data_IF_398096102357
#
_entry.id   IF_398096102357
#
_cell.length_a   1.000
_cell.length_b   1.000
_cell.length_c   1.000
_cell.angle_alpha   90.00
_cell.angle_beta   90.00
_cell.angle_gamma   90.00
#
_symmetry.space_group_name_H-M   'P 1'
#
loop_
_entity.id
_entity.type
_entity.pdbx_description
1 polymer ?
#
# COMPACT_ATOMS: atom_id res chain seq x y z
N UNK A 1 -21.27 19.60 -23.64
CA UNK A 1 -20.31 18.95 -22.82
C UNK A 1 -19.10 18.33 -23.84
N UNK A 2 -17.66 18.89 -23.61
CA UNK A 2 -17.19 17.76 -24.10
C UNK A 2 -16.92 16.46 -23.14
N UNK A 3 -17.35 15.12 -24.19
CA UNK A 3 -17.15 14.06 -23.33
C UNK A 3 -15.23 13.74 -23.51
N UNK A 4 -14.81 13.31 -22.48
CA UNK A 4 -13.53 13.27 -22.76
C UNK A 4 -13.15 11.67 -22.60
N UNK A 5 -12.68 10.98 -23.87
CA UNK A 5 -12.38 9.69 -24.40
C UNK A 5 -11.16 9.74 -24.14
N UNK A 6 -10.86 8.68 -22.89
CA UNK A 6 -9.63 8.02 -22.56
C UNK A 6 -9.67 6.17 -23.25
N UNK A 7 -8.68 6.22 -24.75
CA UNK A 7 -8.89 4.93 -24.61
C UNK A 7 -7.75 3.91 -24.10
N UNK A 8 -8.22 3.03 -23.74
CA UNK A 8 -7.46 2.49 -22.84
C UNK A 8 -7.48 0.57 -23.57
N UNK A 9 -6.41 0.16 -23.24
CA UNK A 9 -5.94 -1.17 -23.63
C UNK A 9 -6.04 -1.94 -22.33
N UNK A 10 -6.68 -3.09 -22.90
CA UNK A 10 -5.78 -3.96 -21.47
C UNK A 10 -5.69 -5.51 -22.00
N UNK A 11 -4.90 -5.91 -20.96
CA UNK A 11 -4.38 -7.44 -21.41
C UNK A 11 -4.07 -8.02 -19.90
N UNK A 12 -4.02 -8.77 -20.22
CA UNK A 12 -3.66 -10.17 -18.88
C UNK A 12 -2.85 -11.01 -19.33
N UNK A 13 -1.75 -10.63 -18.38
CA UNK A 13 -0.32 -11.83 -18.52
C UNK A 13 -0.78 -13.14 -18.12
N UNK A 14 0.86 -14.15 -18.55
CA UNK A 14 0.56 -15.29 -18.46
C UNK A 14 0.38 -15.95 -16.96
N UNK A 15 0.49 -15.40 -15.68
CA UNK A 15 0.60 -14.90 -14.45
C UNK A 15 -0.64 -14.63 -13.68
N UNK A 16 -1.90 -13.80 -14.94
CA UNK A 16 -2.97 -13.73 -13.96
C UNK A 16 -2.79 -12.06 -13.63
N UNK A 17 -1.80 -11.47 -14.31
CA UNK A 17 -2.10 -9.95 -13.95
C UNK A 17 -2.53 -9.09 -14.51
N UNK A 18 -3.48 -8.19 -14.41
CA UNK A 18 -3.94 -7.33 -15.28
C UNK A 18 -3.20 -6.18 -15.27
N UNK A 19 -3.44 -5.84 -16.79
CA UNK A 19 -2.51 -4.57 -17.04
C UNK A 19 -3.55 -3.86 -17.59
N UNK A 20 -3.81 -2.25 -17.34
CA UNK A 20 -4.97 -1.80 -18.03
C UNK A 20 -3.19 -0.14 -18.69
N UNK A 21 -3.75 -0.03 -19.93
CA UNK A 21 -3.01 0.94 -19.83
C UNK A 21 -3.71 1.93 -20.86
N UNK A 22 -3.09 3.41 -20.70
CA UNK A 22 -3.97 4.75 -21.35
C UNK A 22 -2.57 5.45 -21.56
N UNK A 23 -2.16 5.49 -22.83
CA UNK A 23 -1.54 6.09 -23.53
C UNK A 23 -1.70 7.60 -23.99
N UNK A 24 -1.14 7.97 -23.21
CA UNK A 24 -1.34 9.18 -23.51
C UNK A 24 0.47 10.78 -23.78
N UNK A 25 0.50 11.25 -24.75
CA UNK A 25 1.95 11.94 -24.97
C UNK A 25 1.77 13.07 -25.17
N UNK A 26 1.00 13.46 -24.41
CA UNK A 26 1.15 14.99 -24.14
C UNK A 26 2.08 15.85 -23.33
N UNK A 27 2.32 14.88 -22.57
CA UNK A 27 3.76 15.24 -21.68
C UNK A 27 4.76 13.95 -21.48
N UNK A 28 6.28 13.90 -21.29
CA UNK A 28 6.87 13.09 -21.10
C UNK A 28 6.99 12.33 -19.96
N UNK A 29 5.68 11.90 -19.13
CA UNK A 29 5.80 11.10 -18.13
C UNK A 29 5.02 10.31 -18.16
N UNK A 30 5.52 9.35 -16.95
CA UNK A 30 4.25 7.88 -16.73
C UNK A 30 4.05 7.89 -15.32
N UNK A 31 2.89 7.44 -15.08
CA UNK A 31 2.21 6.88 -14.00
C UNK A 31 1.81 5.64 -13.98
N UNK A 32 2.93 5.02 -12.73
CA UNK A 32 2.48 3.39 -12.82
C UNK A 32 1.76 3.10 -11.63
N UNK A 33 1.05 1.96 -11.35
CA UNK A 33 -0.21 1.82 -10.51
C UNK A 33 -0.33 0.74 -10.58
N UNK A 34 0.42 0.02 -8.93
CA UNK A 34 0.25 -1.34 -8.88
C UNK A 34 -0.98 -1.20 -7.61
N UNK A 35 -2.50 -2.07 -8.21
CA UNK A 35 -3.42 -2.42 -7.11
C UNK A 35 -3.51 -3.57 -6.85
N UNK A 36 -3.54 -4.21 -4.78
CA UNK A 36 -3.92 -5.38 -4.13
C UNK A 36 -5.23 -5.41 -4.66
N UNK A 37 -5.62 -6.31 -4.79
CA UNK A 37 -7.44 -6.67 -3.92
C UNK A 37 -7.31 -7.12 -2.82
N UNK A 38 -6.68 -6.40 -1.46
CA UNK A 38 -6.75 -6.86 -0.10
C UNK A 38 -6.48 -5.36 0.29
N UNK A 39 -7.38 -5.62 1.56
CA UNK A 39 -7.67 -4.49 2.22
C UNK A 39 -7.51 -4.82 3.94
N UNK A 40 -8.43 -4.03 4.67
CA UNK A 40 -8.45 -4.32 6.03
C UNK A 40 -9.76 -5.28 5.96
N UNK A 41 -10.54 -5.05 5.04
CA UNK A 41 -11.55 -6.63 5.28
C UNK A 41 -11.24 -7.55 4.72
N UNK A 42 -9.74 -8.30 4.32
CA UNK A 42 -9.49 -9.35 4.11
C UNK A 42 -8.57 -9.33 5.63
N UNK A 43 -8.14 -8.88 6.65
CA UNK A 43 -8.10 -9.34 8.03
C UNK A 43 -8.66 -10.44 8.85
N UNK A 44 -8.40 -11.08 9.90
CA UNK A 44 -8.59 -12.09 10.92
C UNK A 44 -8.79 -11.23 11.83
N UNK A 45 -9.80 -11.84 13.06
CA UNK A 45 -9.93 -11.61 14.39
C UNK A 45 -8.47 -11.85 14.79
N UNK A 46 -7.49 -10.53 15.86
CA UNK A 46 -6.82 -10.87 16.47
C UNK A 46 -5.56 -10.56 15.29
N UNK A 47 -5.90 -10.13 14.21
CA UNK A 47 -4.77 -9.41 13.68
C UNK A 47 -5.30 -8.65 12.51
N UNK A 48 -5.75 -7.61 13.06
CA UNK A 48 -6.22 -6.03 12.40
C UNK A 48 -5.13 -5.19 12.17
N UNK A 49 -5.48 -4.49 11.28
CA UNK A 49 -4.13 -3.61 10.93
C UNK A 49 -3.12 -4.06 10.05
N UNK A 50 -2.96 -5.10 9.69
CA UNK A 50 -1.83 -5.82 9.23
C UNK A 50 -2.32 -5.49 7.48
N UNK A 51 -3.14 -5.20 7.11
CA UNK A 51 -2.81 -4.76 5.52
C UNK A 51 -2.45 -3.43 5.37
N UNK A 52 -2.31 -2.12 6.45
CA UNK A 52 -1.80 -1.28 6.90
C UNK A 52 -0.04 -1.40 7.02
N UNK A 53 0.35 -2.47 7.70
CA UNK A 53 1.51 -2.45 8.45
C UNK A 53 2.21 -3.19 6.90
N UNK A 54 1.55 -4.23 6.02
CA UNK A 54 1.87 -4.97 4.95
C UNK A 54 2.76 -3.78 4.47
N UNK A 55 2.04 -2.48 4.27
CA UNK A 55 1.74 -1.17 3.13
C UNK A 55 3.67 -0.65 3.62
N UNK A 56 3.72 -0.52 4.80
CA UNK A 56 4.53 -0.33 5.52
C UNK A 56 6.03 -0.85 5.19
N UNK A 57 5.54 -2.31 5.08
CA UNK A 57 6.98 -3.25 5.20
C UNK A 57 7.30 -3.91 4.31
N UNK A 58 6.25 -3.06 2.89
CA UNK A 58 6.98 -2.91 1.30
C UNK A 58 7.63 -1.82 1.23
N UNK A 59 7.71 -0.92 1.78
CA UNK A 59 9.02 0.28 1.84
C UNK A 59 10.03 -0.07 2.50
N UNK A 60 10.07 -1.02 3.18
CA UNK A 60 11.46 -1.68 3.90
C UNK A 60 12.38 -2.05 3.58
N UNK A 61 12.37 -2.35 1.83
CA UNK A 61 12.87 -3.25 0.98
C UNK A 61 13.07 -4.41 0.86
N UNK A 62 13.17 -4.70 -0.86
CA UNK A 62 13.19 -6.64 -0.82
C UNK A 62 14.68 -6.83 -0.88
N UNK A 63 14.84 -7.91 -1.82
CA UNK A 63 15.95 -8.70 -2.28
C UNK A 63 17.03 -8.23 -3.03
N UNK A 64 16.37 -7.01 -3.37
CA UNK A 64 17.56 -6.70 -4.51
C UNK A 64 17.62 -4.87 -4.21
N UNK A 65 16.50 -4.36 -3.33
CA UNK A 65 16.42 -2.81 -3.24
C UNK A 65 16.17 -3.19 -1.30
N UNK A 66 16.94 -2.14 -1.15
CA UNK A 66 17.65 -2.12 0.42
C UNK A 66 16.30 -0.65 1.03
N UNK A 67 16.43 -0.77 2.57
CA UNK A 67 15.29 0.10 3.37
C UNK A 67 15.53 1.08 2.64
N UNK A 68 14.20 1.78 2.27
CA UNK A 68 14.28 2.88 2.32
C UNK A 68 14.86 3.36 0.44
N UNK A 69 15.71 2.64 -0.16
CA UNK A 69 16.36 2.60 -1.36
C UNK A 69 15.24 2.86 -2.65
N UNK A 70 13.87 2.43 -2.17
CA UNK A 70 13.27 2.41 -3.07
C UNK A 70 12.32 4.10 -3.61
N UNK A 71 12.41 4.42 -2.68
CA UNK A 71 11.92 6.23 -2.71
C UNK A 71 13.41 6.76 -3.00
N UNK A 72 14.59 6.24 -2.42
CA UNK A 72 15.89 7.10 -3.23
C UNK A 72 15.67 7.05 -4.87
N UNK A 73 15.67 5.85 -5.20
CA UNK A 73 15.78 5.38 -6.50
C UNK A 73 14.70 6.17 -7.14
N UNK A 74 13.58 6.51 -7.06
CA UNK A 74 12.39 7.48 -7.61
C UNK A 74 12.48 8.46 -7.47
N UNK A 75 13.26 9.28 -6.40
CA UNK A 75 13.67 10.49 -6.14
C UNK A 75 14.53 10.92 -6.76
N UNK A 76 15.68 10.19 -7.19
CA UNK A 76 16.98 10.38 -7.47
C UNK A 76 16.50 10.24 -9.19
N UNK A 77 15.32 10.02 -9.73
CA UNK A 77 15.10 10.10 -11.38
C UNK A 77 14.28 10.79 -11.29
N UNK A 78 13.85 11.55 -10.29
CA UNK A 78 12.77 13.31 -10.46
C UNK A 78 11.52 12.54 -10.56
N UNK A 79 11.08 11.71 -9.73
CA UNK A 79 9.67 10.77 -9.97
C UNK A 79 9.17 11.12 -8.42
N UNK A 80 7.97 11.11 -7.88
CA UNK A 80 6.73 11.31 -7.24
C UNK A 80 6.47 9.63 -6.50
N UNK A 81 6.20 9.17 -5.48
CA UNK A 81 5.83 8.27 -5.37
C UNK A 81 4.67 7.94 -4.02
N UNK A 82 3.92 6.72 -3.93
CA UNK A 82 3.10 6.90 -2.36
C UNK A 82 2.78 5.85 -2.34
N UNK A 83 1.98 4.98 -1.25
CA UNK A 83 1.20 3.49 -0.89
C UNK A 83 -0.07 4.69 -0.21
N UNK A 84 -1.13 3.41 -0.50
CA UNK A 84 -2.29 3.50 0.12
C UNK A 84 -3.26 2.44 0.50
N UNK A 85 -3.78 1.87 1.72
CA UNK A 85 -4.37 0.95 2.15
C UNK A 85 -5.53 1.37 2.42
N UNK A 86 -6.77 0.75 1.92
CA UNK A 86 -8.41 0.71 2.24
C UNK A 86 -8.96 -0.34 2.83
N UNK A 87 -10.21 -0.36 2.77
CA UNK A 87 -11.28 -1.45 3.32
C UNK A 87 -10.94 -2.84 2.30
N UNK A 88 -10.85 -2.51 1.17
CA UNK A 88 -10.92 -3.71 -0.14
C UNK A 88 -9.70 -3.54 -1.39
N UNK A 89 -8.83 -3.10 -0.49
CA UNK A 89 -7.53 -2.29 -1.66
C UNK A 89 -6.31 -1.89 -0.97
N UNK A 90 -5.24 -2.52 -1.40
CA UNK A 90 -4.24 -1.18 -1.09
C UNK A 90 -3.61 -1.46 -2.22
N UNK A 91 -2.58 -0.43 -2.80
CA UNK A 91 -2.47 0.31 -3.96
C UNK A 91 -1.15 1.21 -3.69
N UNK A 92 -0.11 0.74 -4.37
CA UNK A 92 1.71 1.79 -4.78
C UNK A 92 1.90 2.21 -5.83
N UNK A 93 1.59 3.85 -5.88
CA UNK A 93 2.35 4.62 -7.09
C UNK A 93 2.81 5.55 -7.37
N UNK A 94 3.69 5.37 -8.31
CA UNK A 94 4.70 6.65 -8.81
C UNK A 94 4.72 7.12 -10.06
N UNK A 95 4.98 8.26 -9.65
CA UNK A 95 5.14 8.87 -11.37
C UNK A 95 6.70 9.77 -11.47
N UNK A 96 7.30 8.85 -12.60
CA UNK A 96 8.36 9.33 -13.26
C UNK A 96 8.42 10.02 -14.47
N UNK A 97 9.75 10.40 -14.98
CA UNK A 97 10.04 10.83 -16.27
C UNK A 97 9.27 9.56 -17.43
N UNK A 98 9.04 9.61 -18.11
CA UNK A 98 8.68 8.73 -18.93
C UNK A 98 10.05 7.56 -19.68
N UNK A 99 10.73 8.37 -19.53
CA UNK A 99 12.41 7.36 -20.11
C UNK A 99 12.85 6.80 -18.84
N UNK A 100 12.37 6.58 -17.65
CA UNK A 100 12.09 5.65 -16.33
C UNK A 100 11.37 4.35 -16.15
N UNK A 101 10.51 4.45 -17.13
CA UNK A 101 9.72 3.33 -16.90
C UNK A 101 9.75 1.75 -16.75
N UNK A 102 10.69 1.80 -17.26
CA UNK A 102 11.73 0.47 -16.74
C UNK A 102 12.17 0.37 -15.21
N UNK A 103 12.41 1.43 -14.17
CA UNK A 103 13.08 1.45 -13.60
C UNK A 103 11.71 1.50 -12.19
N UNK A 104 10.57 2.09 -12.93
CA UNK A 104 9.24 2.15 -11.85
C UNK A 104 8.95 0.76 -11.93
N UNK A 105 8.72 -0.07 -12.93
CA UNK A 105 8.61 -1.53 -13.62
C UNK A 105 8.72 -2.49 -12.81
N UNK A 106 10.73 -2.04 -12.55
CA UNK A 106 11.53 -3.28 -11.84
C UNK A 106 11.35 -2.73 -10.34
N UNK A 107 11.30 -1.93 -9.97
CA UNK A 107 10.90 -1.58 -8.42
C UNK A 107 9.96 -2.40 -7.75
N UNK A 108 8.74 -2.33 -8.47
CA UNK A 108 7.65 -2.77 -8.18
C UNK A 108 7.36 -4.39 -8.73
N UNK A 109 8.29 -5.05 -9.57
CA UNK A 109 8.44 -6.48 -9.50
C UNK A 109 9.35 -6.95 -8.57
N UNK A 110 10.07 -6.50 -8.39
CA UNK A 110 10.99 -6.60 -7.20
C UNK A 110 10.25 -6.80 -5.75
N UNK A 111 10.09 -5.96 -5.28
CA UNK A 111 9.01 -5.73 -4.01
C UNK A 111 7.84 -6.44 -3.58
N UNK A 112 6.81 -6.87 -5.14
CA UNK A 112 6.28 -7.97 -5.12
C UNK A 112 6.74 -9.25 -5.19
N UNK A 113 7.72 -9.65 -5.51
CA UNK A 113 8.99 -11.19 -5.37
C UNK A 113 9.49 -11.19 -4.11
N UNK A 114 9.50 -10.02 -4.02
CA UNK A 114 11.27 -10.58 -3.16
C UNK A 114 10.81 -10.08 -2.05
N UNK A 115 10.03 -9.08 -1.42
CA UNK A 115 9.50 -9.20 -0.32
C UNK A 115 10.48 -9.74 1.37
N UNK A 116 10.04 -11.18 1.42
CA UNK A 116 10.11 -11.83 1.88
C UNK A 116 11.65 -12.60 2.84
N UNK A 117 12.32 -12.50 1.93
CA UNK A 117 14.22 -12.76 2.25
C UNK A 117 14.59 -11.61 2.83
N UNK A 118 13.92 -10.22 2.32
CA UNK A 118 14.50 -8.97 3.09
C UNK A 118 13.59 -8.74 4.39
N UNK A 119 12.47 -9.27 4.94
CA UNK A 119 11.93 -9.46 6.26
C UNK A 119 12.80 -9.32 7.41
N UNK A 120 13.08 -8.53 8.51
CA UNK A 120 13.94 -9.17 9.60
C UNK A 120 12.91 -8.61 11.01
N UNK A 121 13.12 -8.96 12.20
CA UNK A 121 12.85 -8.50 12.99
C UNK A 121 12.78 -7.25 13.95
N UNK A 122 14.31 -7.01 13.56
CA UNK A 122 14.17 -5.92 12.99
C UNK A 122 13.45 -4.24 12.65
N UNK A 123 13.24 -4.78 11.32
CA UNK A 123 12.42 -4.09 10.25
C UNK A 123 10.73 -4.52 10.62
N UNK A 124 10.30 -5.20 10.97
CA UNK A 124 8.79 -5.46 11.90
C UNK A 124 8.47 -4.51 12.77
N UNK A 125 9.39 -4.54 14.17
CA UNK A 125 9.50 -4.12 14.86
C UNK A 125 9.55 -2.33 15.16
N UNK A 126 10.24 -2.10 14.03
CA UNK A 126 10.48 -0.35 13.80
C UNK A 126 9.26 -0.12 13.37
N UNK A 127 8.52 -0.65 12.27
CA UNK A 127 7.12 -0.31 11.53
C UNK A 127 6.08 -0.62 12.23
N UNK A 128 6.09 -1.81 13.21
CA UNK A 128 5.16 -1.21 14.08
C UNK A 128 5.07 -0.12 15.18
N UNK A 129 6.40 -0.30 15.62
CA UNK A 129 6.06 1.51 16.69
C UNK A 129 5.87 2.39 15.81
N UNK A 130 6.32 2.62 14.30
CA UNK A 130 5.61 3.68 13.19
C UNK A 130 3.98 3.64 13.30
N UNK A 131 3.80 2.45 12.92
CA UNK A 131 2.54 2.36 12.86
C UNK A 131 1.23 2.72 13.84
N UNK A 132 1.99 2.28 14.95
CA UNK A 132 0.94 2.71 16.46
C UNK A 132 1.56 3.86 16.80
N UNK A 133 2.94 4.54 16.71
CA UNK A 133 2.77 6.65 16.15
C UNK A 133 1.69 6.83 15.64
N UNK A 134 1.48 6.62 14.35
CA UNK A 134 0.74 7.23 13.72
C UNK A 134 -1.03 7.09 13.66
N UNK A 135 -1.38 5.62 13.84
CA UNK A 135 -2.45 5.73 15.28
C UNK A 135 -2.75 6.56 16.51
N UNK A 136 -1.90 7.00 17.46
CA UNK A 136 -1.97 7.94 18.47
C UNK A 136 -2.11 8.78 17.82
N UNK A 137 -1.11 9.46 16.68
CA UNK A 137 -1.16 10.60 15.78
C UNK A 137 -2.75 10.77 15.45
N UNK A 138 -3.19 10.15 14.54
CA UNK A 138 -4.21 10.35 13.58
C UNK A 138 -5.63 10.27 14.23
N UNK A 139 -5.11 9.27 15.02
CA UNK A 139 -7.22 8.46 16.09
C UNK A 139 -6.57 9.26 17.07
N UNK A 140 -6.05 8.95 17.95
CA UNK A 140 -6.27 8.50 19.47
C UNK A 140 -6.29 10.11 19.87
N UNK A 141 -5.57 11.18 19.23
CA UNK A 141 -4.90 12.35 19.54
C UNK A 141 -5.85 13.13 18.64
N UNK A 142 -6.75 12.71 17.94
CA UNK A 142 -7.49 13.82 17.33
C UNK A 142 -8.97 13.89 17.89
N UNK A 143 -9.50 15.11 17.96
CA UNK A 143 -10.84 15.25 18.38
C UNK A 143 -11.92 14.36 17.22
N UNK A 144 -12.87 13.25 18.25
CA UNK A 144 -13.71 12.50 17.01
C UNK A 144 -12.83 11.36 16.51
N UNK A 145 -11.21 11.46 16.77
CA UNK A 145 -10.64 10.24 15.84
C UNK A 145 -11.04 8.70 15.47
N UNK A 146 -11.46 8.36 17.00
CA UNK A 146 -12.18 6.92 16.96
C UNK A 146 -13.09 6.53 16.99
N UNK A 147 -13.87 7.89 16.14
CA UNK A 147 -15.17 7.65 15.55
C UNK A 147 -15.17 6.40 14.21
N UNK A 148 -13.84 6.20 13.20
CA UNK A 148 -13.73 5.71 12.25
C UNK A 148 -13.53 4.03 12.91
N UNK A 149 -13.17 3.92 14.33
CA UNK A 149 -13.42 2.55 14.51
C UNK A 149 -14.41 2.20 15.17
N UNK A 150 -15.25 3.25 15.81
CA UNK A 150 -16.24 2.87 16.59
C UNK A 150 -17.48 2.84 15.60
N UNK A 151 -18.11 3.28 14.71
CA UNK A 151 -19.07 3.63 13.28
C UNK A 151 -19.12 2.29 12.70
N UNK A 152 -17.57 1.87 12.69
CA UNK A 152 -18.16 0.28 11.45
C UNK A 152 -18.67 -0.51 12.45
N UNK A 153 -17.84 -0.67 13.57
CA UNK A 153 -18.14 -1.59 14.74
C UNK A 153 -19.45 -1.80 15.47
N UNK A 154 -20.12 -0.71 15.34
CA UNK A 154 -21.60 -0.25 15.87
C UNK A 154 -22.41 -0.74 14.28
N UNK A 155 -22.06 -0.54 13.06
CA UNK A 155 -22.36 -0.90 12.08
C UNK A 155 -22.97 -2.11 11.27
N UNK A 156 -21.92 -3.08 12.14
CA UNK A 156 -22.12 -4.28 11.50
C UNK A 156 -21.29 -5.38 12.55
N UNK A 157 -21.96 -6.58 12.40
CA UNK A 157 -21.69 -7.46 13.50
C UNK A 157 -20.02 -7.84 13.58
N UNK A 158 -19.92 -8.53 14.48
CA UNK A 158 -18.35 -8.60 15.00
C UNK A 158 -17.70 -9.85 13.92
N UNK A 159 -19.18 -10.63 13.10
CA UNK A 159 -18.22 -11.29 12.04
C UNK A 159 -17.99 -10.96 10.48
N UNK A 160 -18.27 -9.37 10.63
CA UNK A 160 -18.46 -9.10 9.27
C UNK A 160 -16.79 -7.94 8.87
N UNK A 161 -16.66 -7.93 8.03
CA UNK A 161 -15.18 -7.89 7.16
C UNK A 161 -15.35 -6.66 7.80
N UNK A 162 -16.01 -5.53 7.34
CA UNK A 162 -15.98 -4.27 7.79
C UNK A 162 -16.16 -4.13 9.42
N UNK A 163 -16.40 -4.82 9.90
CA UNK A 163 -16.39 -4.71 11.93
C UNK A 163 -15.17 -3.50 12.45
N UNK A 164 -13.97 -3.68 11.66
CA UNK A 164 -13.02 -3.27 12.00
C UNK A 164 -12.60 -1.76 11.27
N UNK A 165 -11.87 -1.34 12.34
CA UNK A 165 -11.03 -0.04 11.31
C UNK A 165 -9.34 -0.33 10.32
N UNK A 166 -9.14 0.11 9.56
CA UNK A 166 -7.55 -0.08 8.36
C UNK A 166 -7.06 0.33 9.30
N UNK A 167 -6.44 1.09 10.47
CA UNK A 167 -5.51 1.21 11.57
C UNK A 167 -5.27 0.07 12.37
N UNK A 168 -6.06 -1.17 12.69
CA UNK A 168 -5.80 -2.17 13.20
C UNK A 168 -6.02 -1.38 14.72
N UNK A 169 -5.86 -2.90 15.57
CA UNK A 169 -5.80 -2.79 17.32
C UNK A 169 -4.40 -2.53 17.41
N UNK A 170 -3.96 -1.72 19.07
CA UNK A 170 -2.69 -1.58 19.46
C UNK A 170 -2.02 -2.61 19.86
N UNK A 171 -3.25 -3.85 20.17
CA UNK A 171 -3.09 -5.04 20.62
C UNK A 171 -2.45 -6.17 19.92
N UNK A 172 -3.45 -6.16 18.84
CA UNK A 172 -2.95 -6.80 17.34
C UNK A 172 -1.75 -6.36 16.78
N UNK A 173 -1.32 -4.98 16.66
CA UNK A 173 -0.29 -4.76 15.71
C UNK A 173 0.86 -4.98 16.77
N UNK A 174 1.07 -5.29 17.86
CA UNK A 174 2.28 -5.45 19.01
C UNK A 174 2.60 -7.48 19.01
N UNK A 175 1.38 -7.68 18.98
CA UNK A 175 0.95 -9.37 18.57
C UNK A 175 1.70 -9.76 17.03
N UNK A 176 2.31 -8.57 16.37
CA UNK A 176 2.39 -9.35 15.00
C UNK A 176 3.91 -9.88 14.97
N UNK A 177 4.25 -10.75 14.15
CA UNK A 177 5.07 -11.90 14.18
C UNK A 177 5.28 -12.09 12.74
N UNK A 178 6.33 -12.21 12.92
CA UNK A 178 7.37 -13.23 11.40
C UNK A 178 6.87 -14.28 11.37
#
# INVERSE_FOLDING_TARGET
>A
MVTMRIPLEQHTLPNGLRLVLAEDHATPVVAVNLWYHVGSANERVGRTGFAHLFEHMLFQGSANVGANEHFELVQRAGGTLNGSTWLDRTNYFETVPSHQLELALWLEADRMARLLPAMTQEKLDTQRDVVKNERRWSVDNQPYGTWWERLPALCFPPAHPFHHSLIGSMEDLSAASL
#
